data_IF_546356533102
#
_entry.id   IF_546356533102
#
_cell.length_a   1.000
_cell.length_b   1.000
_cell.length_c   1.000
_cell.angle_alpha   90.00
_cell.angle_beta   90.00
_cell.angle_gamma   90.00
#
_symmetry.space_group_name_H-M   'P 1'
#
loop_
_entity.id
_entity.type
_entity.pdbx_description
1 polymer ?
#
# COMPACT_ATOMS: atom_id res chain seq x y z
N UNK A 1 24.78 -8.81 13.03
CA UNK A 1 24.90 -8.59 12.86
C UNK A 1 24.17 -8.06 12.73
N UNK A 2 23.75 -7.16 13.65
CA UNK A 2 22.67 -6.92 13.32
C UNK A 2 21.93 -6.90 11.77
N UNK A 3 22.12 -7.26 11.11
CA UNK A 3 21.36 -7.37 9.95
C UNK A 3 19.82 -8.50 10.38
N UNK A 4 20.05 -8.97 11.32
CA UNK A 4 18.85 -9.51 11.47
C UNK A 4 17.40 -9.03 12.33
N UNK A 5 17.72 -7.54 12.78
CA UNK A 5 16.92 -6.60 13.51
C UNK A 5 15.41 -6.60 12.43
N UNK A 6 14.49 -6.64 12.85
CA UNK A 6 13.26 -6.34 12.26
C UNK A 6 13.78 -5.09 11.41
N UNK A 7 13.21 -5.68 10.12
CA UNK A 7 12.96 -4.17 8.93
C UNK A 7 12.07 -3.18 9.37
N UNK A 8 13.16 -1.80 9.46
CA UNK A 8 11.94 -0.74 9.44
C UNK A 8 11.55 -0.44 8.43
N UNK A 9 10.02 -0.37 8.44
CA UNK A 9 8.99 0.11 7.46
C UNK A 9 8.65 1.47 7.68
N UNK A 10 9.02 2.41 6.65
CA UNK A 10 9.14 3.91 6.46
C UNK A 10 7.67 4.48 5.61
N UNK A 11 7.60 3.24 4.51
CA UNK A 11 6.74 3.88 3.58
C UNK A 11 6.07 2.34 2.85
N UNK A 12 4.90 3.04 2.48
CA UNK A 12 3.92 2.36 1.55
C UNK A 12 4.30 2.82 0.04
N UNK A 13 4.54 2.00 -1.04
CA UNK A 13 5.02 2.73 -2.63
C UNK A 13 4.35 1.75 -3.32
N UNK A 14 3.37 2.94 -4.27
CA UNK A 14 2.25 2.00 -4.95
C UNK A 14 2.72 2.51 -6.28
N UNK A 15 2.75 1.55 -7.01
CA UNK A 15 3.21 0.82 -8.29
C UNK A 15 1.56 0.60 -9.21
N UNK A 16 1.58 0.86 -10.72
CA UNK A 16 1.09 -0.12 -11.35
C UNK A 16 1.48 -0.83 -12.30
N UNK A 17 0.44 -1.65 -13.31
CA UNK A 17 1.28 -3.12 -13.70
C UNK A 17 2.08 -2.50 -14.86
N UNK A 18 1.59 -1.09 -15.33
CA UNK A 18 2.50 -0.76 -16.94
C UNK A 18 3.92 -0.23 -16.96
N UNK A 19 4.02 0.04 -15.16
CA UNK A 19 5.25 0.48 -14.95
C UNK A 19 6.69 -0.16 -15.43
N UNK A 20 7.62 0.32 -16.32
CA UNK A 20 8.66 -0.88 -16.31
C UNK A 20 9.28 -1.45 -15.59
N UNK A 21 9.58 -1.10 -14.14
CA UNK A 21 10.28 -1.50 -13.07
C UNK A 21 9.09 -2.75 -12.57
N UNK A 22 7.50 -2.81 -12.69
CA UNK A 22 7.25 -3.63 -12.81
C UNK A 22 7.01 -5.07 -13.33
N UNK A 23 7.10 -4.27 -15.09
CA UNK A 23 6.99 -5.17 -15.95
C UNK A 23 8.74 -6.31 -15.91
N UNK A 24 9.17 -6.09 -15.26
CA UNK A 24 10.64 -7.42 -15.25
C UNK A 24 10.08 -7.95 -14.06
N UNK A 25 9.13 -8.93 -14.32
CA UNK A 25 8.81 -9.67 -13.24
C UNK A 25 9.96 -11.21 -13.55
N UNK A 26 9.79 -11.89 -12.18
CA UNK A 26 9.74 -11.48 -10.77
C UNK A 26 10.18 -10.46 -10.25
N UNK A 27 9.42 -9.22 -9.84
CA UNK A 27 9.73 -8.30 -9.18
C UNK A 27 9.70 -8.10 -7.53
N UNK A 28 10.48 -7.59 -6.79
CA UNK A 28 9.83 -7.98 -5.40
C UNK A 28 8.93 -7.36 -4.92
N UNK A 29 7.94 -7.52 -5.46
CA UNK A 29 6.71 -6.67 -4.65
C UNK A 29 6.26 -7.69 -3.74
N UNK A 30 5.48 -7.02 -2.54
CA UNK A 30 4.95 -7.35 -1.31
C UNK A 30 3.17 -7.62 -1.73
N UNK A 31 2.86 -6.83 -2.49
CA UNK A 31 1.14 -7.52 -2.62
C UNK A 31 1.02 -6.73 -4.14
N UNK A 32 0.16 -7.53 -4.61
CA UNK A 32 -0.69 -7.34 -5.85
C UNK A 32 -2.25 -7.67 -5.72
N UNK A 33 -2.93 -6.32 -6.68
CA UNK A 33 -3.78 -5.85 -6.27
C UNK A 33 -4.90 -6.13 -7.46
N UNK A 34 -5.44 -7.11 -8.13
CA UNK A 34 -6.07 -7.61 -9.63
C UNK A 34 -6.82 -6.55 -9.75
N UNK A 35 -7.60 -7.09 -11.19
CA UNK A 35 -8.40 -5.72 -11.42
C UNK A 35 -9.36 -5.99 -10.97
N UNK A 36 -10.29 -7.11 -10.36
CA UNK A 36 -11.08 -7.53 -9.40
C UNK A 36 -11.33 -7.30 -8.11
N UNK A 37 -9.85 -6.71 -7.27
CA UNK A 37 -9.88 -6.45 -6.26
C UNK A 37 -9.40 -7.49 -4.88
N UNK A 38 -8.90 -8.68 -5.97
CA UNK A 38 -8.05 -9.52 -4.66
C UNK A 38 -6.95 -9.44 -4.72
N UNK A 39 -6.49 -9.15 -3.42
CA UNK A 39 -5.12 -9.28 -3.20
C UNK A 39 -4.25 -9.81 -2.87
N UNK A 40 -3.26 -10.32 -3.56
CA UNK A 40 -2.01 -11.31 -3.38
C UNK A 40 -0.99 -10.89 -2.93
N UNK A 41 -0.57 -11.68 -1.78
CA UNK A 41 0.98 -11.43 -1.20
C UNK A 41 1.80 -12.34 -1.91
N UNK A 42 2.90 -11.66 -1.93
CA UNK A 42 3.65 -12.05 -3.16
C UNK A 42 4.99 -12.24 -2.13
N UNK A 43 5.28 -11.17 -1.31
CA UNK A 43 6.53 -11.34 -0.65
C UNK A 43 6.35 -10.93 0.90
N UNK A 44 6.94 -11.77 2.17
CA UNK A 44 6.63 -11.23 3.50
C UNK A 44 7.14 -10.29 3.82
N UNK A 45 5.96 -9.12 4.12
CA UNK A 45 6.97 -8.05 4.79
C UNK A 45 8.03 -7.78 5.73
N UNK A 46 8.39 -8.67 5.71
CA UNK A 46 9.90 -8.74 6.64
C UNK A 46 11.20 -8.57 5.76
N UNK A 47 10.63 -8.88 4.56
CA UNK A 47 11.45 -9.05 3.39
C UNK A 47 11.75 -7.86 2.83
N UNK A 48 13.28 -7.37 2.73
CA UNK A 48 13.14 -6.55 1.25
C UNK A 48 12.71 -6.65 -0.06
N UNK A 49 11.57 -5.65 -0.37
CA UNK A 49 11.16 -5.97 -1.58
C UNK A 49 11.71 -5.01 -2.18
N UNK A 50 11.48 -4.42 -3.69
CA UNK A 50 12.37 -3.66 -4.85
C UNK A 50 12.70 -2.13 -4.00
N UNK A 51 12.33 -2.00 -3.28
CA UNK A 51 12.74 -0.44 -2.47
C UNK A 51 13.23 -0.67 -0.66
N UNK A 52 14.18 0.10 -0.59
CA UNK A 52 14.28 0.16 0.94
C UNK A 52 13.52 0.59 1.74
N UNK A 53 13.29 -0.08 2.93
CA UNK A 53 12.22 0.32 4.02
C UNK A 53 10.67 0.10 3.69
N UNK A 54 10.29 0.11 2.33
CA UNK A 54 9.22 -0.21 2.05
C UNK A 54 8.60 -1.53 1.52
N UNK A 55 7.39 -0.90 1.74
CA UNK A 55 6.51 -2.39 1.52
C UNK A 55 6.06 -1.70 0.31
N UNK A 56 6.04 -2.33 -1.14
CA UNK A 56 5.49 -2.76 -2.45
C UNK A 56 4.01 -3.24 -2.69
N UNK A 57 3.30 -2.14 -2.92
CA UNK A 57 2.31 -2.59 -3.60
C UNK A 57 1.77 -2.39 -5.55
N UNK A 58 1.75 -3.40 -5.76
CA UNK A 58 1.10 -2.64 -7.26
C UNK A 58 -0.51 -3.21 -7.57
N UNK A 59 -0.91 -1.98 -7.84
CA UNK A 59 -2.27 -2.30 -8.67
C UNK A 59 -2.45 -2.92 -10.00
N UNK A 60 -3.24 -3.61 -10.74
CA UNK A 60 -3.37 -4.10 -11.82
C UNK A 60 -3.37 -3.13 -12.43
N UNK A 61 -3.04 -2.37 -13.76
CA UNK A 61 -3.74 -1.61 -14.41
C UNK A 61 -3.07 -0.75 -15.09
N UNK A 62 -3.45 0.30 -15.68
CA UNK A 62 -2.58 1.82 -16.45
C UNK A 62 -3.43 2.84 -16.51
N UNK A 63 -2.89 3.23 -15.16
CA UNK A 63 -3.43 4.35 -14.60
C UNK A 63 -3.31 5.86 -15.08
N UNK A 64 -2.42 5.32 -16.18
CA UNK A 64 -1.99 7.04 -17.20
C UNK A 64 -3.37 7.09 -17.47
N UNK A 65 -4.28 5.75 -18.22
CA UNK A 65 -5.30 6.10 -19.14
C UNK A 65 -6.37 6.06 -18.94
N UNK A 66 -6.50 5.51 -17.60
CA UNK A 66 -7.94 5.38 -16.94
C UNK A 66 -7.75 4.98 -15.32
N UNK A 67 -8.62 5.48 -14.36
CA UNK A 67 -8.82 5.22 -12.86
C UNK A 67 -8.66 4.12 -12.53
N UNK A 68 -8.14 3.08 -11.32
CA UNK A 68 -8.63 1.68 -10.78
C UNK A 68 -9.75 1.95 -10.38
N UNK A 69 -10.84 0.43 -10.73
CA UNK A 69 -12.20 0.35 -10.09
C UNK A 69 -12.06 0.45 -8.33
N UNK A 70 -13.74 1.10 -8.25
CA UNK A 70 -13.94 0.75 -6.93
C UNK A 70 -13.52 -0.42 -6.59
N UNK A 71 -13.48 -1.79 -6.48
CA UNK A 71 -12.89 -2.86 -6.02
C UNK A 71 -11.31 -2.90 -5.74
N UNK A 72 -10.93 -1.95 -6.58
CA UNK A 72 -9.41 -2.02 -6.51
C UNK A 72 -9.18 -0.96 -5.14
N UNK A 73 -10.19 0.03 -4.97
CA UNK A 73 -9.51 0.96 -4.26
C UNK A 73 -9.98 0.63 -2.82
N UNK A 74 -10.91 -0.05 -2.52
CA UNK A 74 -11.62 -0.75 -1.55
C UNK A 74 -10.56 -1.55 -0.88
N UNK A 75 -10.43 -2.43 -1.90
CA UNK A 75 -9.14 -3.43 -1.41
C UNK A 75 -7.89 -2.42 -1.13
N UNK A 76 -7.60 -1.90 -1.53
CA UNK A 76 -6.16 -0.60 -1.62
C UNK A 76 -6.39 -0.46 -0.23
N UNK A 77 -7.55 0.28 0.34
CA UNK A 77 -7.93 0.88 1.70
C UNK A 77 -7.27 -0.14 2.55
N UNK A 78 -8.32 -1.24 2.58
CA UNK A 78 -8.26 -2.64 3.44
C UNK A 78 -6.77 -2.82 3.51
N UNK A 79 -6.12 -3.39 2.77
CA UNK A 79 -4.85 -3.41 3.28
C UNK A 79 -4.22 -2.41 3.53
N UNK A 80 -3.92 -1.40 3.21
CA UNK A 80 -3.39 -0.22 3.63
C UNK A 80 -3.92 0.28 5.51
N UNK A 81 -5.14 -0.08 5.75
CA UNK A 81 -5.37 -0.11 7.20
C UNK A 81 -4.52 -1.25 8.07
N UNK A 82 -4.72 -2.53 7.42
CA UNK A 82 -3.97 -3.29 7.71
C UNK A 82 -2.67 -3.29 8.05
N UNK A 83 -1.73 -2.48 6.87
CA UNK A 83 -0.59 -2.60 7.16
C UNK A 83 -0.09 -1.82 7.99
N UNK A 84 -1.03 -0.28 8.12
CA UNK A 84 -0.49 0.67 9.15
C UNK A 84 -1.15 0.10 10.69
N UNK A 85 -1.88 -0.60 11.30
CA UNK A 85 -1.82 -1.64 11.91
C UNK A 85 -0.52 -2.08 12.84
N UNK A 86 0.22 -2.75 11.85
CA UNK A 86 1.64 -3.16 11.93
C UNK A 86 2.49 -2.56 12.27
N UNK A 87 2.49 -0.98 11.16
CA UNK A 87 3.74 0.20 11.06
C UNK A 87 2.91 1.30 11.40
N UNK A 88 2.61 1.96 12.57
CA UNK A 88 1.97 3.03 12.95
C UNK A 88 2.47 3.95 11.99
N UNK A 89 3.74 4.26 12.16
CA UNK A 89 4.27 5.65 11.67
C UNK A 89 4.58 5.92 9.93
N UNK A 90 3.93 4.48 9.13
CA UNK A 90 4.22 4.52 8.26
C UNK A 90 3.33 5.69 7.27
N UNK A 91 4.14 6.02 6.50
CA UNK A 91 3.72 7.06 5.19
C UNK A 91 3.33 6.59 3.78
N UNK A 92 2.33 6.76 3.27
CA UNK A 92 1.82 6.41 1.63
C UNK A 92 2.59 7.63 1.00
N UNK A 93 3.70 6.56 -0.11
CA UNK A 93 4.16 7.29 -1.46
C UNK A 93 3.89 6.32 -2.67
N UNK A 94 4.20 7.29 -3.80
CA UNK A 94 4.29 6.83 -5.13
C UNK A 94 5.47 5.95 -5.77
N UNK A 95 5.47 4.94 -6.53
CA UNK A 95 7.13 5.19 -7.36
C UNK A 95 7.81 6.09 -7.37
N UNK A 96 6.80 7.25 -8.75
CA UNK A 96 7.49 8.14 -8.95
C UNK A 96 7.91 9.36 -7.68
N UNK A 97 8.06 9.34 -6.62
CA UNK A 97 8.54 10.14 -5.30
C UNK A 97 9.75 9.52 -5.15
N UNK A 98 10.18 8.30 -5.53
CA UNK A 98 11.63 7.54 -4.85
C UNK A 98 12.63 8.11 -5.85
N UNK A 99 13.57 8.63 -5.05
CA UNK A 99 15.02 8.66 -6.03
C UNK A 99 15.72 8.54 -6.77
N UNK A 100 15.56 9.18 -8.13
CA UNK A 100 16.11 8.45 -9.50
C UNK A 100 15.36 7.51 -9.90
N UNK A 101 13.52 7.83 -9.83
CA UNK A 101 12.98 7.19 -10.47
C UNK A 101 12.57 7.74 -11.47
N UNK A 102 12.09 7.45 -12.87
CA UNK A 102 11.88 8.24 -13.93
C UNK A 102 10.95 7.55 -14.82
N UNK A 103 9.98 7.52 -13.92
CA UNK A 103 8.07 7.16 -13.94
C UNK A 103 6.91 7.87 -13.61
N UNK A 104 5.67 8.34 -14.55
CA UNK A 104 5.02 8.25 -13.69
C UNK A 104 3.98 7.68 -12.78
N UNK A 105 5.02 6.37 -12.55
CA UNK A 105 3.74 5.70 -11.45
C UNK A 105 3.51 5.94 -9.83
N UNK A 106 2.41 5.78 -9.53
CA UNK A 106 1.31 4.77 -10.35
C UNK A 106 0.53 5.25 -11.21
N UNK A 107 0.51 6.62 -11.90
CA UNK A 107 -0.21 6.87 -13.28
C UNK A 107 -0.84 8.35 -12.44
N UNK A 108 -0.96 9.06 -13.87
CA UNK A 108 -1.56 10.55 -13.75
C UNK A 108 -3.08 10.66 -12.92
N UNK A 109 -4.04 9.57 -13.57
CA UNK A 109 -5.22 8.93 -13.37
C UNK A 109 -5.53 8.38 -11.66
N UNK A 110 -4.41 7.63 -11.14
CA UNK A 110 -4.36 7.25 -9.94
C UNK A 110 -4.62 8.13 -8.83
N UNK A 111 -5.87 8.12 -7.80
CA UNK A 111 -5.93 9.19 -6.92
C UNK A 111 -4.95 9.25 -5.78
N UNK A 112 -4.04 9.54 -6.17
CA UNK A 112 -2.70 9.56 -4.65
C UNK A 112 -3.09 10.28 -3.74
N UNK A 113 -3.39 11.92 -4.33
CA UNK A 113 -3.50 12.76 -3.10
C UNK A 113 -4.72 12.79 -2.33
N UNK A 114 -5.94 11.81 -2.78
CA UNK A 114 -6.56 11.47 -2.14
C UNK A 114 -6.67 10.05 -0.41
N UNK A 115 -5.99 9.42 -1.61
CA UNK A 115 -5.52 8.44 -0.64
C UNK A 115 -4.07 8.97 0.35
N UNK A 116 -3.69 9.82 -0.02
CA UNK A 116 -2.60 9.81 1.08
C UNK A 116 -3.47 10.80 1.79
N UNK A 117 -4.24 11.58 2.05
CA UNK A 117 -5.04 12.14 2.82
C UNK A 117 -5.85 11.84 3.41
N UNK A 118 -6.66 10.40 2.92
CA UNK A 118 -7.25 9.89 3.72
C UNK A 118 -6.38 8.86 4.60
N UNK A 119 -5.35 8.56 4.14
CA UNK A 119 -4.07 7.34 5.06
C UNK A 119 -3.68 8.39 6.50
N UNK A 120 -3.16 10.15 6.16
CA UNK A 120 -3.23 10.73 7.13
C UNK A 120 -4.15 10.72 8.19
N UNK A 121 -5.67 10.91 7.78
CA UNK A 121 -6.55 11.55 8.56
C UNK A 121 -7.44 10.56 8.54
N UNK A 122 -7.88 9.86 7.23
CA UNK A 122 -8.96 9.21 7.34
C UNK A 122 -8.81 7.54 7.81
N UNK A 123 -7.75 7.21 8.07
CA UNK A 123 -7.05 5.71 8.37
C UNK A 123 -7.21 5.96 9.72
N UNK A 124 -6.83 6.99 10.56
CA UNK A 124 -6.65 6.40 11.77
C UNK A 124 -8.16 6.92 12.72
N UNK A 125 -9.04 7.51 11.83
CA UNK A 125 -10.27 7.45 12.44
C UNK A 125 -11.27 6.38 12.23
N UNK A 126 -10.79 5.28 10.82
CA UNK A 126 -11.25 4.45 10.71
C UNK A 126 -11.03 3.05 11.83
N UNK A 127 -9.89 3.66 12.10
CA UNK A 127 -8.84 2.49 13.70
C UNK A 127 -9.53 3.01 14.54
N UNK A 128 -9.95 3.79 14.71
CA UNK A 128 -10.86 4.07 16.21
C UNK A 128 -12.00 3.78 16.52
N UNK A 129 -12.87 3.89 14.95
CA UNK A 129 -14.09 3.51 14.91
C UNK A 129 -14.47 2.18 15.34
N UNK A 130 -13.05 1.51 14.44
CA UNK A 130 -13.20 -0.02 14.79
C UNK A 130 -13.17 -0.42 16.46
N UNK A 131 -11.92 0.04 17.25
CA UNK A 131 -11.51 0.08 18.63
C UNK A 131 -12.74 0.29 18.98
N UNK A 132 -13.52 1.32 18.67
CA UNK A 132 -14.34 1.52 20.24
C UNK A 132 -15.83 0.41 20.04
N UNK A 133 -16.29 0.21 18.46
CA UNK A 133 -16.94 -0.76 18.46
C UNK A 133 -16.87 -2.37 19.33
N UNK A 134 -15.12 -2.02 18.74
CA UNK A 134 -14.59 -3.47 19.63
C UNK A 134 -14.90 -3.65 21.03
N UNK A 135 -14.49 -2.46 21.62
CA UNK A 135 -14.77 -2.22 23.01
C UNK A 135 -16.13 -2.25 23.67
N UNK A 136 -17.41 -1.93 22.95
CA UNK A 136 -18.77 -1.92 22.86
C UNK A 136 -19.19 -3.30 23.07
N UNK A 137 -18.59 -4.15 22.22
CA UNK A 137 -19.15 -5.36 22.51
C UNK A 137 -18.05 -6.48 23.65
N UNK A 138 -17.42 -5.77 23.76
CA UNK A 138 -16.74 -6.93 25.18
C UNK A 138 -17.21 -6.30 26.53
N UNK A 139 -17.20 -4.80 26.54
CA UNK A 139 -17.99 -4.23 28.00
C UNK A 139 -19.54 -4.30 27.88
N UNK A 140 -20.16 -4.46 26.72
CA UNK A 140 -21.78 -4.22 26.81
C UNK A 140 -22.58 -5.62 28.05
N UNK A 141 -23.12 -4.99 29.12
CA UNK A 141 -23.63 -5.68 29.47
C UNK A 141 -24.57 -7.31 29.27
#
# INVERSE_FOLDING_TARGET
MLANGPLTVNFVLLHHSVCASVERWPLRLHYVIDTDGVVEKRLPETEQGLHRASIGVCIEGNFGLAVPSAAQLAALRGLLLDIKLRYPALQLGAHRQVRGAQCTCPGKRFPMRELREWSEHGLLEQRDIALEALIERQYRP
#
